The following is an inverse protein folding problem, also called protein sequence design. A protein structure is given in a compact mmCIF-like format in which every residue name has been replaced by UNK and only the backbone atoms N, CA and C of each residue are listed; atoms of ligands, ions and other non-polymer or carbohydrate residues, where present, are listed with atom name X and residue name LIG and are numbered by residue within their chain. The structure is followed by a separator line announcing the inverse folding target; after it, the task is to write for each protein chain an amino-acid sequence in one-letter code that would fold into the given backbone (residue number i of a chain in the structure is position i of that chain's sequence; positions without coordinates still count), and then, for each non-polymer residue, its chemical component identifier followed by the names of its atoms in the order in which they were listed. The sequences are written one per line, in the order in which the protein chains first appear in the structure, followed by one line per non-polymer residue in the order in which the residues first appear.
data_IF_435702869215
#
_entry.id   IF_435702869215
#
_cell.length_a   1.000
_cell.length_b   1.000
_cell.length_c   1.000
_cell.angle_alpha   90.00
_cell.angle_beta   90.00
_cell.angle_gamma   90.00
#
_symmetry.space_group_name_H-M   'P 1'
#
loop_
_entity.id
_entity.type
_entity.pdbx_description
1 polymer ?
#
# COMPACT_ATOMS: atom_id res chain seq x y z
N UNK A 1 -50.18 14.87 3.89
CA UNK A 1 -49.97 14.27 2.89
C UNK A 1 -48.26 13.88 2.89
N UNK A 2 -48.20 12.48 2.99
CA UNK A 2 -46.74 11.95 3.52
C UNK A 2 -46.62 11.30 1.91
N UNK A 3 -45.75 12.02 1.41
CA UNK A 3 -45.55 11.16 0.21
C UNK A 3 -44.72 10.11 0.00
N UNK A 4 -44.90 8.69 0.13
CA UNK A 4 -44.31 7.69 -0.02
C UNK A 4 -43.27 7.66 -1.18
N UNK A 5 -42.34 7.59 -1.09
CA UNK A 5 -41.00 7.27 -2.00
C UNK A 5 -40.52 5.89 -2.08
N UNK A 6 -41.26 5.06 -2.69
CA UNK A 6 -40.57 3.30 -2.67
C UNK A 6 -38.74 4.02 -2.81
N UNK A 7 -38.16 2.98 -1.53
CA UNK A 7 -37.33 2.64 -1.76
C UNK A 7 -36.18 1.92 -2.70
N UNK A 8 -35.58 2.68 -2.82
CA UNK A 8 -35.30 1.67 -4.20
C UNK A 8 -33.58 1.82 -3.80
N UNK A 9 -33.32 0.36 -3.09
CA UNK A 9 -32.59 -0.52 -3.12
C UNK A 9 -31.29 -0.64 -3.73
N UNK A 10 -30.67 0.60 -3.31
CA UNK A 10 -29.07 1.23 -4.22
C UNK A 10 -28.15 0.31 -3.69
N UNK A 11 -27.63 -1.08 -4.76
CA UNK A 11 -26.64 -1.95 -4.58
C UNK A 11 -25.27 -1.39 -3.97
N UNK A 12 -24.96 -2.04 -3.42
CA UNK A 12 -23.61 -1.45 -2.54
C UNK A 12 -23.00 -1.22 -4.04
N UNK A 13 -22.16 -0.14 -4.21
CA UNK A 13 -20.94 0.14 -5.01
C UNK A 13 -19.64 -1.32 -4.93
N UNK A 14 -19.57 -2.24 -6.30
CA UNK A 14 -18.21 -3.27 -5.79
C UNK A 14 -17.09 -2.61 -5.44
N UNK A 15 -16.05 -3.54 -4.77
CA UNK A 15 -15.43 -2.81 -3.77
C UNK A 15 -14.01 -2.80 -4.75
N UNK A 16 -12.93 -1.59 -4.02
CA UNK A 16 -12.44 -0.66 -4.96
C UNK A 16 -11.37 -2.25 -5.37
N UNK A 17 -11.22 -3.68 -4.69
CA UNK A 17 -10.69 -4.58 -5.60
C UNK A 17 -11.46 -5.18 -6.97
N UNK A 18 -12.72 -4.61 -7.12
CA UNK A 18 -12.90 -4.89 -8.32
C UNK A 18 -13.38 -3.08 -9.04
N UNK A 19 -12.54 -3.10 -9.09
CA UNK A 19 -12.49 -1.63 -9.81
C UNK A 19 -13.58 -1.97 -11.15
N UNK A 20 -14.90 -1.29 -11.52
CA UNK A 20 -15.20 -1.25 -12.74
C UNK A 20 -13.63 -1.20 -13.78
N UNK A 21 -13.70 -1.61 -14.62
CA UNK A 21 -12.25 -1.64 -15.43
C UNK A 21 -11.84 -0.15 -15.60
N UNK A 22 -11.06 -0.19 -15.78
CA UNK A 22 -9.83 1.42 -16.01
C UNK A 22 -10.75 1.57 -17.36
N UNK A 23 -10.37 2.30 -18.11
CA UNK A 23 -10.48 2.32 -19.47
C UNK A 23 -10.24 1.26 -20.20
N UNK A 24 -11.22 0.14 -20.70
CA UNK A 24 -11.19 -0.65 -21.32
C UNK A 24 -10.65 -0.07 -23.51
N UNK A 25 -9.70 0.44 -23.54
CA UNK A 25 -9.05 1.14 -24.45
C UNK A 25 -7.30 0.67 -24.53
N UNK A 26 -7.33 -0.43 -25.46
CA UNK A 26 -6.20 -1.08 -24.88
C UNK A 26 -5.39 -0.64 -25.98
N UNK A 27 -4.90 0.66 -25.58
CA UNK A 27 -3.64 1.80 -26.04
C UNK A 27 -2.40 0.87 -27.00
N UNK A 28 -1.74 -0.20 -26.15
CA UNK A 28 -1.13 -0.80 -26.78
C UNK A 28 -1.53 -2.08 -28.13
N UNK A 29 -2.32 -2.52 -28.22
CA UNK A 29 -3.40 -3.55 -29.06
C UNK A 29 -4.27 -2.99 -30.27
N UNK A 30 -4.35 -1.77 -29.80
CA UNK A 30 -4.60 -0.37 -30.60
C UNK A 30 -3.78 0.26 -31.81
N UNK A 31 -2.70 0.06 -31.30
CA UNK A 31 -2.22 1.24 -31.87
C UNK A 31 -0.60 0.64 -32.06
N UNK A 32 -0.63 0.21 -33.51
CA UNK A 32 0.59 -0.10 -34.32
C UNK A 32 2.33 0.16 -33.82
N UNK A 33 2.04 1.46 -33.39
CA UNK A 33 3.64 2.39 -32.68
C UNK A 33 3.56 1.59 -31.36
N UNK A 34 2.73 1.62 -30.77
CA UNK A 34 2.72 1.41 -29.19
C UNK A 34 3.06 0.51 -28.44
N UNK A 35 3.75 0.09 -27.95
CA UNK A 35 4.33 -1.17 -27.64
C UNK A 35 4.70 -1.45 -25.66
N UNK A 36 4.40 -0.18 -24.85
CA UNK A 36 4.37 -0.19 -24.05
C UNK A 36 3.36 0.69 -23.02
N UNK A 37 1.99 0.57 -22.19
CA UNK A 37 1.45 1.42 -21.66
C UNK A 37 1.65 1.28 -20.14
N UNK A 38 1.54 2.59 -19.34
CA UNK A 38 1.87 2.59 -17.96
C UNK A 38 0.48 3.40 -17.51
N UNK A 39 -0.05 2.29 -16.53
CA UNK A 39 -1.41 2.75 -16.20
C UNK A 39 -0.96 3.17 -14.09
N UNK A 40 -1.07 4.29 -13.82
CA UNK A 40 -0.56 4.75 -12.06
C UNK A 40 -2.16 5.29 -11.56
N UNK A 41 -2.43 4.63 -10.69
CA UNK A 41 -4.01 4.48 -9.91
C UNK A 41 -3.62 5.21 -8.59
N UNK A 42 -4.05 6.00 -8.10
CA UNK A 42 -3.99 6.56 -6.76
C UNK A 42 -5.28 7.02 -5.93
N UNK A 43 -5.75 5.71 -4.96
CA UNK A 43 -6.22 5.53 -4.24
C UNK A 43 -6.37 6.37 -2.88
N UNK A 44 -7.60 7.61 -2.76
CA UNK A 44 -7.51 8.33 -1.84
C UNK A 44 -8.46 7.17 -0.62
N UNK A 45 -8.11 7.35 0.50
CA UNK A 45 -8.67 6.97 1.67
C UNK A 45 -10.05 7.48 2.45
N UNK A 46 -10.88 7.33 2.33
CA UNK A 46 -12.32 7.57 2.45
C UNK A 46 -13.14 6.52 3.81
N UNK A 47 -13.33 7.41 4.69
CA UNK A 47 -14.10 6.14 5.89
C UNK A 47 -15.33 6.72 5.76
N UNK A 48 -16.22 5.98 6.25
CA UNK A 48 -17.93 6.45 6.50
C UNK A 48 -17.58 7.02 7.98
N UNK A 49 -18.62 7.92 8.48
CA UNK A 49 -18.61 9.04 9.26
C UNK A 49 -19.59 8.25 10.21
N UNK A 50 -19.48 7.99 11.42
CA UNK A 50 -20.16 6.99 12.30
C UNK A 50 -21.15 8.42 13.06
N UNK A 51 -22.27 7.90 13.22
CA UNK A 51 -23.26 9.29 13.64
C UNK A 51 -23.74 8.61 15.15
N UNK A 52 -23.47 7.51 15.69
CA UNK A 52 -24.27 6.38 16.59
C UNK A 52 -22.60 5.64 16.81
N UNK A 53 -22.59 5.03 18.37
CA UNK A 53 -21.85 4.67 18.88
C UNK A 53 -22.01 2.86 18.22
N UNK A 54 -23.43 2.64 17.58
CA UNK A 54 -23.81 1.45 17.31
C UNK A 54 -23.69 0.91 15.73
N UNK A 55 -23.78 2.59 14.92
CA UNK A 55 -23.54 1.83 13.47
C UNK A 55 -22.23 2.24 12.55
N UNK A 56 -21.98 1.12 11.80
CA UNK A 56 -20.49 1.28 11.12
C UNK A 56 -20.56 2.73 10.22
N UNK A 57 -21.06 3.28 10.43
CA UNK A 57 -21.51 4.63 9.46
C UNK A 57 -22.37 4.97 8.57
N UNK A 58 -22.47 6.46 8.25
CA UNK A 58 -23.79 6.79 7.31
C UNK A 58 -23.29 6.23 5.86
N UNK A 59 -24.54 6.36 5.18
CA UNK A 59 -24.92 5.62 3.72
C UNK A 59 -24.16 6.38 3.00
N UNK A 60 -24.17 7.69 2.96
CA UNK A 60 -23.73 8.47 1.93
C UNK A 60 -22.79 9.59 2.41
N UNK A 61 -22.29 9.88 3.58
CA UNK A 61 -21.47 10.62 4.10
C UNK A 61 -19.66 9.91 4.58
N UNK A 62 -19.15 10.85 4.15
CA UNK A 62 -17.20 10.04 4.60
C UNK A 62 -16.63 11.11 4.94
N UNK A 63 -15.74 10.99 5.35
CA UNK A 63 -14.39 11.75 5.73
C UNK A 63 -13.04 11.27 5.18
N UNK A 64 -11.89 12.01 5.06
CA UNK A 64 -11.08 11.45 4.60
C UNK A 64 -9.91 11.80 5.91
N UNK A 65 -9.94 10.10 6.40
CA UNK A 65 -9.50 9.44 7.86
C UNK A 65 -7.62 9.31 7.57
N UNK A 66 -6.90 9.94 6.87
CA UNK A 66 -5.39 9.93 6.64
C UNK A 66 -4.98 10.51 5.19
N UNK A 67 -4.08 10.90 5.22
CA UNK A 67 -3.25 11.34 3.97
C UNK A 67 -2.71 9.92 3.25
N UNK A 68 -2.70 8.84 3.67
CA UNK A 68 -2.42 7.79 3.17
C UNK A 68 -2.99 7.47 2.05
N UNK A 69 -2.20 6.94 0.82
CA UNK A 69 -2.86 6.63 -0.29
C UNK A 69 -2.14 5.07 -0.60
N UNK A 70 -3.50 4.59 -1.80
CA UNK A 70 -2.92 2.87 -2.11
C UNK A 70 -2.77 3.54 -3.34
N UNK A 71 -1.53 3.23 -4.04
CA UNK A 71 -0.90 3.46 -5.33
C UNK A 71 -1.40 1.89 -5.96
N UNK A 72 -1.28 1.88 -7.38
CA UNK A 72 -1.30 0.81 -7.96
C UNK A 72 -0.74 1.44 -9.17
N UNK A 73 0.46 0.37 -9.69
CA UNK A 73 1.08 0.90 -11.09
C UNK A 73 0.91 -0.44 -12.00
N UNK A 74 0.36 -0.43 -13.01
CA UNK A 74 0.29 -1.71 -14.16
C UNK A 74 0.67 -1.04 -15.11
N UNK A 75 2.23 -1.81 -15.25
CA UNK A 75 2.60 -2.14 -16.59
C UNK A 75 1.72 -2.99 -17.81
N UNK A 76 1.45 -3.11 -18.80
CA UNK A 76 1.80 -3.42 -19.86
C UNK A 76 2.41 -3.36 -20.98
N UNK A 77 3.21 -4.72 -21.36
CA UNK A 77 4.84 -4.98 -22.21
C UNK A 77 3.93 -5.69 -23.51
N UNK A 78 4.51 -5.01 -24.47
CA UNK A 78 3.94 -6.17 -26.02
C UNK A 78 4.96 -6.39 -26.54
N UNK A 79 6.07 -5.94 -26.34
CA UNK A 79 7.70 -5.75 -27.36
C UNK A 79 8.46 -7.18 -27.67
N UNK A 80 7.39 -8.36 -26.86
CA UNK A 80 7.97 -9.72 -27.53
C UNK A 80 6.96 -9.81 -28.69
N UNK A 81 5.70 -8.79 -29.01
CA UNK A 81 4.85 -9.39 -30.33
C UNK A 81 3.56 -9.16 -29.59
N UNK A 82 2.98 -8.42 -30.31
CA UNK A 82 1.42 -8.27 -30.32
C UNK A 82 0.69 -9.38 -30.03
N UNK A 83 0.90 -10.58 -29.67
CA UNK A 83 0.40 -11.53 -29.41
C UNK A 83 0.17 -12.28 -28.01
N UNK A 84 1.53 -11.47 -27.33
CA UNK A 84 2.02 -11.86 -26.15
C UNK A 84 2.47 -10.81 -25.32
N UNK A 85 1.19 -10.42 -24.28
CA UNK A 85 1.36 -9.28 -23.96
C UNK A 85 1.41 -9.98 -22.31
N UNK A 86 2.62 -9.65 -21.41
CA UNK A 86 3.15 -8.98 -20.77
C UNK A 86 2.20 -7.71 -19.52
N UNK A 87 1.76 -8.71 -18.44
CA UNK A 87 1.22 -7.28 -17.53
C UNK A 87 2.23 -7.71 -16.32
N UNK A 88 2.60 -6.58 -15.90
CA UNK A 88 3.62 -6.28 -14.40
C UNK A 88 2.66 -5.19 -13.40
N UNK A 89 2.22 -5.57 -12.32
CA UNK A 89 1.41 -4.92 -11.65
C UNK A 89 2.36 -4.68 -10.06
N UNK A 90 2.26 -3.45 -9.93
CA UNK A 90 2.94 -3.09 -8.59
C UNK A 90 1.92 -2.23 -7.81
N UNK A 91 1.51 -2.77 -6.36
CA UNK A 91 0.43 -2.06 -5.26
C UNK A 91 1.32 -1.52 -4.31
N UNK A 92 0.98 -0.73 -3.89
CA UNK A 92 1.82 -0.06 -2.48
C UNK A 92 0.34 0.52 -2.05
N UNK A 93 0.93 1.40 -0.60
CA UNK A 93 0.72 2.22 0.46
C UNK A 93 2.20 3.16 0.35
N UNK A 94 1.72 4.70 -0.05
CA UNK A 94 2.31 5.97 0.37
C UNK A 94 1.56 6.96 0.95
N UNK A 95 2.43 7.99 1.66
CA UNK A 95 2.44 8.59 2.48
C UNK A 95 1.79 8.13 4.17
N UNK A 96 2.07 6.78 4.59
CA UNK A 96 2.23 6.52 5.96
C UNK A 96 2.68 6.78 7.03
N UNK A 97 2.34 7.65 7.73
CA UNK A 97 2.76 8.48 8.61
C UNK A 97 2.40 8.03 9.83
N UNK A 98 3.82 7.29 10.42
CA UNK A 98 3.56 6.54 12.00
C UNK A 98 4.76 7.12 13.21
N UNK A 99 4.17 6.94 14.22
CA UNK A 99 5.08 7.61 15.30
C UNK A 99 5.00 6.40 16.56
N UNK A 100 5.96 6.04 16.98
CA UNK A 100 6.10 5.75 18.35
C UNK A 100 7.05 6.03 19.06
N UNK A 101 6.71 6.65 20.35
CA UNK A 101 7.19 7.57 21.39
C UNK A 101 8.45 6.68 22.47
N UNK A 102 8.32 5.45 22.29
CA UNK A 102 9.31 4.67 22.86
C UNK A 102 9.83 3.39 22.36
N UNK A 103 10.23 2.52 22.78
CA UNK A 103 11.02 0.69 22.19
C UNK A 103 11.26 1.47 20.68
N UNK A 104 12.34 2.20 20.79
CA UNK A 104 13.21 2.66 19.89
C UNK A 104 14.52 3.06 20.35
N UNK A 105 15.91 1.78 19.71
CA UNK A 105 16.81 1.99 19.59
C UNK A 105 17.88 2.56 18.85
N UNK A 106 19.11 3.09 19.20
CA UNK A 106 20.12 3.42 17.70
C UNK A 106 21.31 3.30 18.95
N UNK A 107 22.10 1.97 18.78
CA UNK A 107 23.25 1.69 19.72
C UNK A 107 24.04 1.05 18.78
N UNK A 108 25.38 0.68 19.16
CA UNK A 108 26.26 -0.32 18.56
C UNK A 108 26.73 -0.29 16.88
N UNK A 109 25.81 1.26 16.42
CA UNK A 109 26.86 1.78 15.07
C UNK A 109 28.23 1.87 14.81
N UNK A 110 28.80 1.46 13.93
CA UNK A 110 30.46 2.03 13.58
C UNK A 110 30.89 3.26 13.87
N UNK A 111 31.99 3.89 14.74
CA UNK A 111 32.02 4.91 15.27
C UNK A 111 33.43 5.40 14.62
N UNK A 112 33.77 6.11 14.25
CA UNK A 112 34.64 6.73 13.28
C UNK A 112 34.78 8.06 13.93
N UNK A 113 35.98 8.76 13.16
CA UNK A 113 36.38 10.36 13.04
C UNK A 113 34.72 11.65 12.57
N UNK A 114 34.35 10.87 11.80
CA UNK A 114 32.79 11.81 11.66
C UNK A 114 31.65 11.40 12.47
N UNK A 115 32.12 10.55 13.43
CA UNK A 115 30.54 9.94 14.45
C UNK A 115 30.13 11.06 15.48
N UNK A 116 29.75 11.77 15.19
CA UNK A 116 28.99 12.74 16.70
C UNK A 116 27.65 12.53 17.40
N UNK A 117 26.67 11.44 16.47
CA UNK A 117 25.68 10.85 17.28
C UNK A 117 26.05 10.28 18.47
N UNK A 118 25.29 10.48 19.50
CA UNK A 118 25.01 9.81 20.79
C UNK A 118 24.53 8.73 20.31
N UNK A 119 24.89 7.06 21.24
CA UNK A 119 24.26 6.03 21.03
C UNK A 119 22.68 6.28 22.22
N UNK A 120 21.47 5.25 21.54
CA UNK A 120 20.41 5.93 22.32
C UNK A 120 19.63 4.41 22.92
N UNK A 121 19.59 4.26 23.63
CA UNK A 121 19.01 3.14 24.28
C UNK A 121 17.23 3.32 23.86
N UNK A 122 16.69 4.55 24.36
CA UNK A 122 15.85 4.52 23.49
C UNK A 122 15.50 6.06 22.72
N UNK A 123 14.19 5.89 22.06
CA UNK A 123 14.01 7.62 21.30
C UNK A 123 12.63 7.51 20.83
N UNK A 124 12.60 8.46 20.17
CA UNK A 124 11.54 8.70 19.46
C UNK A 124 11.49 8.44 17.95
N UNK A 125 10.91 7.16 17.26
CA UNK A 125 10.28 7.15 16.48
C UNK A 125 9.62 7.49 15.17
N UNK A 126 9.59 7.78 14.58
CA UNK A 126 8.83 8.51 13.13
C UNK A 126 9.08 8.41 11.82
N UNK A 127 7.97 8.03 11.05
CA UNK A 127 8.81 7.81 9.52
C UNK A 127 6.96 8.25 8.98
N UNK A 128 7.89 8.37 7.62
CA UNK A 128 6.86 8.41 6.13
C UNK A 128 6.91 7.03 5.66
N UNK A 129 6.15 6.13 5.57
CA UNK A 129 5.83 5.12 4.72
C UNK A 129 5.53 4.53 3.33
N UNK A 130 6.70 4.75 3.18
CA UNK A 130 6.56 4.22 1.01
C UNK A 130 6.45 2.68 1.32
N UNK A 131 5.37 1.42 1.86
CA UNK A 131 5.52 0.40 1.12
C UNK A 131 4.97 0.31 -0.63
N UNK A 132 5.72 -1.04 -1.30
CA UNK A 132 5.45 -1.04 -2.60
C UNK A 132 5.86 -2.82 -2.48
N UNK A 133 4.95 -3.03 -3.40
CA UNK A 133 5.29 -4.49 -3.69
C UNK A 133 5.24 -5.19 -5.31
N UNK A 134 5.77 -6.32 -5.38
CA UNK A 134 5.56 -6.66 -7.41
C UNK A 134 4.73 -7.91 -7.48
N UNK A 135 3.85 -8.32 -7.86
CA UNK A 135 3.41 -9.53 -7.84
C UNK A 135 4.22 -10.14 -9.43
N UNK A 136 3.94 -11.83 -9.61
CA UNK A 136 4.60 -12.27 -10.50
C UNK A 136 3.72 -11.74 -12.02
N UNK A 137 4.51 -11.82 -12.81
CA UNK A 137 4.33 -11.57 -14.08
C UNK A 137 3.09 -12.54 -14.70
N UNK A 138 2.08 -11.43 -15.19
CA UNK A 138 1.24 -12.36 -15.67
C UNK A 138 0.93 -12.17 -17.09
N UNK A 139 0.65 -13.09 -17.84
CA UNK A 139 0.17 -13.42 -19.22
C UNK A 139 -1.15 -12.32 -19.65
N UNK A 140 -1.10 -11.44 -20.24
CA UNK A 140 -2.83 -11.53 -21.33
C UNK A 140 -2.72 -11.85 -22.27
N UNK A 141 -4.02 -12.64 -22.30
CA UNK A 141 -4.35 -12.82 -23.74
C UNK A 141 -4.83 -11.92 -24.78
N UNK A 142 -4.68 -11.60 -25.96
CA UNK A 142 -5.10 -10.53 -26.32
C UNK A 142 -6.57 -10.45 -26.68
N UNK A 143 -7.17 -9.29 -26.98
CA UNK A 143 -8.18 -9.15 -27.79
C UNK A 143 -8.40 -9.87 -29.11
N UNK A 144 -9.57 -11.07 -28.91
CA UNK A 144 -9.67 -11.41 -29.90
C UNK A 144 -11.00 -11.07 -30.91
N UNK A 145 -11.61 -9.58 -30.55
CA UNK A 145 -12.33 -9.02 -31.48
C UNK A 145 -11.82 -8.07 -32.76
N UNK A 146 -12.59 -7.55 -33.73
CA UNK A 146 -12.48 -6.82 -34.78
C UNK A 146 -11.85 -5.11 -34.32
N UNK A 147 -12.66 -5.07 -33.30
CA UNK A 147 -12.73 -3.81 -32.77
C UNK A 147 -11.12 -4.12 -31.92
N UNK A 148 -11.07 -4.90 -31.31
CA UNK A 148 -10.04 -5.11 -29.93
C UNK A 148 -10.49 -4.03 -28.71
N UNK A 149 -11.90 -4.22 -28.03
CA UNK A 149 -12.13 -3.60 -26.89
C UNK A 149 -12.00 -4.64 -25.98
N UNK A 150 -12.84 -5.76 -26.13
CA UNK A 150 -12.66 -6.52 -25.19
C UNK A 150 -11.69 -7.16 -24.70
N UNK A 151 -11.11 -7.07 -23.39
CA UNK A 151 -10.29 -8.00 -22.66
C UNK A 151 -10.57 -8.79 -21.67
N UNK A 152 -9.91 -9.81 -22.01
CA UNK A 152 -10.33 -10.80 -20.87
C UNK A 152 -9.68 -11.02 -19.88
N UNK A 153 -9.52 -10.34 -19.13
CA UNK A 153 -8.94 -10.49 -17.41
C UNK A 153 -9.04 -11.76 -17.21
N UNK A 154 -7.54 -12.19 -16.80
CA UNK A 154 -7.50 -13.43 -16.75
C UNK A 154 -8.18 -14.62 -15.53
N UNK A 155 -9.22 -15.18 -15.78
CA UNK A 155 -10.10 -14.92 -14.73
C UNK A 155 -9.77 -15.10 -12.91
N UNK A 156 -10.86 -14.53 -12.81
CA UNK A 156 -10.76 -15.06 -10.98
C UNK A 156 -10.96 -16.03 -10.72
N UNK A 157 -10.92 -17.56 -11.86
CA UNK A 157 -10.92 -18.81 -11.34
C UNK A 157 -9.72 -19.17 -10.93
N UNK A 158 -10.38 -20.01 -9.82
CA UNK A 158 -9.18 -20.98 -8.87
C UNK A 158 -8.52 -21.75 -9.53
N UNK A 159 -6.97 -21.55 -9.74
CA UNK A 159 -6.23 -21.91 -10.88
C UNK A 159 -5.50 -21.16 -11.71
N UNK A 160 -5.77 -19.85 -11.95
CA UNK A 160 -5.20 -18.65 -12.73
C UNK A 160 -4.20 -17.75 -11.75
N UNK A 161 -2.66 -17.84 -12.12
CA UNK A 161 -2.09 -16.43 -11.63
C UNK A 161 -2.36 -15.41 -10.72
N UNK A 162 -2.97 -15.54 -9.88
CA UNK A 162 -3.25 -14.56 -9.13
C UNK A 162 -4.37 -14.72 -8.62
N UNK A 163 -5.39 -15.87 -8.99
CA UNK A 163 -6.80 -16.03 -8.29
C UNK A 163 -6.84 -17.01 -6.93
N UNK A 164 -5.48 -16.62 -6.13
CA UNK A 164 -5.50 -17.68 -5.08
C UNK A 164 -5.37 -16.20 -3.98
N UNK A 165 -5.17 -16.72 -3.13
CA UNK A 165 -5.45 -16.19 -1.86
C UNK A 165 -3.98 -15.24 -1.48
N UNK A 166 -3.67 -14.26 -1.31
CA UNK A 166 -2.34 -13.15 -1.53
C UNK A 166 -1.77 -12.95 -3.00
N UNK A 167 -2.92 -13.64 -3.99
CA UNK A 167 -2.84 -13.23 -5.10
C UNK A 167 -3.02 -11.57 -6.19
N UNK A 168 -2.86 -11.73 -7.33
CA UNK A 168 -3.17 -10.35 -7.82
C UNK A 168 -4.45 -9.98 -7.91
N UNK A 169 -5.74 -10.61 -7.89
CA UNK A 169 -7.25 -10.54 -7.59
C UNK A 169 -7.29 -10.20 -6.06
N UNK A 170 -6.84 -10.89 -5.26
CA UNK A 170 -6.59 -10.51 -3.97
C UNK A 170 -6.56 -9.09 -3.28
N UNK A 171 -6.64 -7.61 -4.03
CA UNK A 171 -5.96 -6.60 -3.99
C UNK A 171 -6.38 -6.22 -2.59
N UNK A 172 -7.74 -6.72 -2.67
CA UNK A 172 -8.19 -5.86 -0.86
C UNK A 172 -7.62 -6.24 -0.10
N UNK A 173 -7.67 -7.50 0.12
CA UNK A 173 -7.10 -8.18 1.57
C UNK A 173 -5.69 -8.42 1.54
N UNK A 174 -4.93 -8.00 0.06
CA UNK A 174 -3.49 -8.35 0.62
C UNK A 174 -2.90 -6.91 0.95
N UNK A 175 -3.62 -5.91 0.57
CA UNK A 175 -3.74 -4.37 1.06
C UNK A 175 -3.42 -4.59 2.61
N UNK A 176 -4.37 -4.88 2.94
CA UNK A 176 -5.14 -4.87 4.56
C UNK A 176 -4.43 -5.48 5.22
N UNK A 177 -3.87 -6.78 5.00
CA UNK A 177 -2.87 -7.65 5.37
C UNK A 177 -1.35 -7.12 5.50
N UNK A 178 -1.37 -6.50 4.40
CA UNK A 178 0.39 -5.93 4.65
C UNK A 178 0.41 -4.30 5.19
N UNK A 179 -0.44 -3.43 5.09
CA UNK A 179 -1.09 -2.32 6.33
C UNK A 179 -0.80 -3.32 7.55
N UNK A 180 -1.89 -4.04 7.88
CA UNK A 180 -1.66 -4.63 9.20
C UNK A 180 -0.88 -4.97 9.98
N UNK A 181 -0.01 -6.05 9.27
CA UNK A 181 1.45 -6.28 9.60
C UNK A 181 2.54 -5.22 9.85
N UNK A 182 2.43 -3.96 9.13
CA UNK A 182 3.24 -2.80 9.08
C UNK A 182 2.94 -1.99 10.31
N UNK A 183 2.02 -1.91 10.56
CA UNK A 183 1.36 -1.80 11.94
C UNK A 183 0.91 -2.38 13.04
N UNK A 184 1.54 -3.62 13.30
CA UNK A 184 1.50 -4.52 14.32
C UNK A 184 3.12 -5.03 14.68
N UNK A 185 3.92 -4.92 13.83
CA UNK A 185 5.38 -5.20 13.75
C UNK A 185 5.64 -3.52 13.81
N UNK A 186 5.36 -2.56 13.45
CA UNK A 186 5.67 -0.98 14.35
C UNK A 186 5.34 -1.12 15.64
N UNK A 187 4.17 -1.58 15.95
CA UNK A 187 4.09 -0.67 17.63
C UNK A 187 4.45 -2.44 18.16
N UNK A 188 4.87 -3.62 18.04
CA UNK A 188 5.17 -4.49 18.90
C UNK A 188 7.09 -4.52 19.00
N UNK A 189 7.64 -4.36 17.42
CA UNK A 189 8.59 -4.31 17.74
C UNK A 189 9.81 -3.72 18.32
N UNK A 190 10.02 -3.77 19.21
CA UNK A 190 11.19 -3.34 20.21
C UNK A 190 12.85 -3.24 19.26
N UNK A 191 13.04 -1.83 18.29
CA UNK A 191 13.44 -2.32 17.21
C UNK A 191 14.72 -1.61 17.46
N UNK A 192 15.71 -2.47 17.59
CA UNK A 192 17.80 -2.13 17.51
C UNK A 192 17.67 -1.23 16.83
N UNK A 193 16.95 -1.54 15.23
CA UNK A 193 17.23 -0.10 14.53
C UNK A 193 16.53 -0.56 12.93
N UNK A 194 16.13 0.59 12.32
CA UNK A 194 14.95 0.60 11.21
C UNK A 194 14.64 0.13 10.52
N UNK A 195 16.28 -1.05 9.80
CA UNK A 195 16.32 -2.24 9.03
C UNK A 195 15.97 -3.24 9.76
N UNK A 196 15.99 -3.35 11.11
CA UNK A 196 16.16 -4.74 11.44
C UNK A 196 14.38 -4.99 11.51
N UNK A 197 13.60 -3.63 12.11
CA UNK A 197 11.99 -3.51 12.05
C UNK A 197 11.58 -4.06 10.10
N UNK A 198 12.24 -3.49 9.38
CA UNK A 198 12.36 -3.45 7.86
C UNK A 198 12.03 -4.39 7.56
N UNK A 199 13.07 -5.73 7.98
CA UNK A 199 13.07 -6.86 7.50
C UNK A 199 12.31 -7.55 7.84
N UNK A 200 11.74 -7.71 9.44
CA UNK A 200 11.02 -8.39 9.51
C UNK A 200 9.61 -8.39 8.74
N UNK A 201 9.07 -6.96 8.81
CA UNK A 201 8.20 -6.62 7.77
C UNK A 201 7.80 -6.86 6.45
N UNK A 202 8.98 -7.50 5.49
CA UNK A 202 9.22 -7.74 4.49
C UNK A 202 9.49 -8.97 4.53
N UNK A 203 9.75 -10.18 5.53
CA UNK A 203 9.30 -11.14 5.82
C UNK A 203 8.03 -11.83 5.78
N UNK A 204 7.19 -10.99 6.71
CA UNK A 204 6.09 -11.65 7.18
C UNK A 204 5.15 -11.10 5.78
N UNK A 205 5.14 -9.94 5.62
CA UNK A 205 4.50 -10.25 4.00
C UNK A 205 4.33 -11.08 3.02
N UNK A 206 5.87 -10.97 2.65
CA UNK A 206 5.93 -12.41 1.76
C UNK A 206 5.34 -14.00 1.92
N UNK A 207 5.56 -13.69 3.40
CA UNK A 207 4.80 -15.01 3.62
C UNK A 207 3.39 -15.47 3.61
N UNK A 208 2.74 -14.44 4.10
CA UNK A 208 1.18 -13.88 3.94
C UNK A 208 1.22 -14.49 2.24
N UNK A 209 1.39 -13.78 1.58
CA UNK A 209 0.94 -13.39 0.69
C UNK A 209 1.96 -13.84 -1.25
N UNK A 210 1.07 -15.20 -0.97
CA UNK A 210 2.21 -16.15 -2.27
C UNK A 210 2.18 -15.32 -3.92
N UNK A 211 1.69 -14.76 -3.97
CA UNK A 211 1.67 -13.63 -5.43
C UNK A 211 2.62 -12.65 -5.48
N UNK A 212 3.38 -12.21 -4.24
CA UNK A 212 4.09 -11.40 -3.94
C UNK A 212 5.55 -11.93 -4.53
N UNK A 213 6.06 -10.79 -5.50
CA UNK A 213 7.83 -11.54 -5.67
C UNK A 213 8.74 -10.65 -4.87
N UNK A 214 8.37 -9.59 -4.58
CA UNK A 214 9.39 -8.67 -3.54
C UNK A 214 8.34 -7.41 -3.15
N UNK A 215 8.90 -6.97 -2.12
CA UNK A 215 8.68 -5.72 -1.31
C UNK A 215 9.85 -4.83 -1.27
N UNK A 216 9.93 -3.34 -1.48
CA UNK A 216 10.28 -2.73 -0.98
C UNK A 216 9.80 -1.95 0.19
N UNK A 217 10.44 -1.48 0.54
CA UNK A 217 10.25 -0.15 1.32
C UNK A 217 11.08 0.91 1.58
N UNK A 218 10.56 2.02 1.70
CA UNK A 218 11.24 3.46 1.94
C UNK A 218 10.53 4.11 3.25
N UNK A 219 11.77 4.23 3.97
CA UNK A 219 10.85 4.96 5.55
C UNK A 219 12.25 5.94 5.48
N UNK A 220 11.20 7.63 5.36
CA UNK A 220 11.74 8.38 5.75
C UNK A 220 12.19 8.71 7.19
N UNK A 221 13.36 8.67 7.58
CA UNK A 221 13.20 8.81 9.40
C UNK A 221 13.06 11.04 9.64
N UNK A 222 11.90 11.19 10.61
CA UNK A 222 11.80 12.11 10.44
C UNK A 222 12.13 11.94 12.18
N UNK A 223 13.09 13.56 12.09
CA UNK A 223 14.03 13.24 13.48
C UNK A 223 13.14 14.25 14.50
N UNK A 224 13.07 13.67 15.59
CA UNK A 224 12.55 14.46 16.92
C UNK A 224 13.86 14.87 17.98
N UNK A 225 14.63 16.12 17.86
CA UNK A 225 15.78 16.61 18.61
C UNK A 225 15.21 17.31 19.99
N UNK A 226 15.99 16.67 20.85
CA UNK A 226 15.57 16.93 22.20
C UNK A 226 16.30 18.17 21.91
N UNK A 227 15.53 19.40 23.07
CA UNK A 227 15.65 20.85 23.32
C UNK A 227 16.33 20.73 24.48
N UNK A 228 18.38 20.89 25.28
CA UNK A 228 18.66 21.00 26.27
C UNK A 228 17.86 22.68 26.76
N UNK A 229 17.26 22.05 27.96
CA UNK A 229 16.57 23.33 29.48
C UNK A 229 17.19 24.14 30.25
N UNK A 230 18.44 22.90 30.38
CA UNK A 230 18.73 23.14 31.83
C UNK A 230 19.62 24.80 31.65
N UNK A 231 19.66 25.44 30.55
CA UNK A 231 19.87 26.90 30.90
C UNK A 231 18.16 27.36 31.82
N UNK A 232 17.26 26.59 31.96
CA UNK A 232 16.15 27.04 32.83
C UNK A 232 16.15 26.94 33.94
N UNK A 233 16.63 25.68 34.26
CA UNK A 233 17.22 24.80 35.54
C UNK A 233 16.18 23.68 35.26
N UNK A 234 15.60 23.35 34.16
CA UNK A 234 14.52 21.75 33.35
C UNK A 234 15.61 20.90 32.74
N UNK A 235 15.54 19.69 33.54
CA UNK A 235 15.58 18.37 32.82
C UNK A 235 15.11 17.66 31.69
N UNK A 236 15.73 18.01 30.50
CA UNK A 236 15.31 17.75 29.40
C UNK A 236 16.42 16.93 28.01
N UNK A 237 17.13 16.57 28.99
CA UNK A 237 18.63 16.01 28.15
C UNK A 237 18.26 14.77 27.57
N UNK A 238 17.37 13.34 28.57
CA UNK A 238 17.10 12.03 27.75
C UNK A 238 15.37 12.19 27.83
N UNK A 239 15.35 11.27 26.56
CA UNK A 239 14.08 10.91 26.64
C UNK A 239 13.28 10.51 27.72
N UNK A 240 12.17 10.46 27.76
CA UNK A 240 11.44 9.55 29.43
C UNK A 240 11.19 8.51 29.44
#
# INVERSE_FOLDING_TARGET
MKRHRPSQSLTPCPHPGALSPAPRHPLVSRYPHIHKAFITIEQLRWSRIPVTEEQEGHTHTFSRDGEDKRVVKAEVDATAGKDTLIGMVTSGISDLLVLKNTGSAFTNFIRDTYTTLAALSDWIFSTSVELSYIFAPVEIKPPSDEQKLEFGVPAEEVGVVGGKEGGLWDAVEVVKRARDVMMDVFAEDDSGSVQATLYKMVQLIIAQNAGIESVTYVLLNKHYILVDMKYLDVDNVLPP
#
